data_IF_240105805470
#
_entry.id   IF_240105805470
#
_cell.length_a   1.000
_cell.length_b   1.000
_cell.length_c   1.000
_cell.angle_alpha   90.00
_cell.angle_beta   90.00
_cell.angle_gamma   90.00
#
_symmetry.space_group_name_H-M   'P 1'
#
loop_
_entity.id
_entity.type
_entity.pdbx_description
1 polymer ?
#
# COMPACT_ATOMS: atom_id res chain seq x y z
N UNK A 1 13.62 7.02 23.78
CA UNK A 1 12.76 6.69 22.72
C UNK A 1 11.39 5.63 22.99
N UNK A 2 10.84 6.84 23.09
CA UNK A 2 9.09 5.81 24.17
C UNK A 2 8.63 5.02 23.18
N UNK A 3 8.26 3.81 22.75
CA UNK A 3 7.78 2.72 22.34
C UNK A 3 6.51 3.50 22.00
N UNK A 4 6.48 3.79 20.80
CA UNK A 4 4.47 3.84 20.29
C UNK A 4 4.17 2.68 20.10
N UNK A 5 3.53 2.69 21.53
CA UNK A 5 2.99 1.03 21.22
C UNK A 5 1.36 1.27 20.15
N UNK A 6 2.23 0.45 18.38
CA UNK A 6 1.66 0.69 17.33
C UNK A 6 0.14 -0.25 17.91
N UNK A 7 -1.17 0.17 17.65
CA UNK A 7 -2.50 -0.79 18.27
C UNK A 7 -2.36 -2.42 17.16
N UNK A 8 -2.91 -3.32 18.07
CA UNK A 8 -3.33 -4.21 17.57
C UNK A 8 -4.36 -4.28 16.26
N UNK A 9 -4.86 -3.28 16.52
CA UNK A 9 -6.04 -2.85 15.18
C UNK A 9 -5.47 -2.63 13.99
N UNK A 10 -3.99 -1.86 13.91
CA UNK A 10 -3.39 -1.52 12.72
C UNK A 10 -2.87 -2.95 11.99
N UNK A 11 -2.17 -3.63 13.01
CA UNK A 11 -1.94 -5.31 12.53
C UNK A 11 -3.07 -5.91 11.49
N UNK A 12 -3.89 -5.85 12.24
CA UNK A 12 -5.80 -6.69 11.89
C UNK A 12 -5.96 -5.78 10.50
N UNK A 13 -6.18 -4.73 10.64
CA UNK A 13 -6.29 -3.76 9.33
C UNK A 13 -5.31 -4.10 8.08
N UNK A 14 -4.35 -3.99 8.44
CA UNK A 14 -2.80 -4.36 7.51
C UNK A 14 -3.49 -5.98 6.80
N UNK A 15 -3.83 -6.54 7.87
CA UNK A 15 -3.92 -8.38 7.31
C UNK A 15 -5.11 -7.76 6.39
N UNK A 16 -6.47 -7.71 6.81
CA UNK A 16 -7.81 -7.62 6.06
C UNK A 16 -7.35 -6.73 4.83
N UNK A 17 -6.65 -5.74 4.58
CA UNK A 17 -6.26 -5.25 3.21
C UNK A 17 -5.61 -6.03 2.64
N UNK A 18 -4.66 -6.50 2.96
CA UNK A 18 -3.42 -7.47 2.26
C UNK A 18 -4.70 -8.72 1.68
N UNK A 19 -4.69 -9.54 2.37
CA UNK A 19 -6.07 -10.64 2.22
C UNK A 19 -6.99 -9.96 0.84
N UNK A 20 -7.60 -8.59 1.11
CA UNK A 20 -8.50 -8.44 0.09
C UNK A 20 -8.50 -7.71 -1.25
N UNK A 21 -6.66 -7.11 -1.55
CA UNK A 21 -5.99 -6.63 -2.21
C UNK A 21 -5.82 -8.66 -2.93
N UNK A 22 -5.27 -9.59 -2.54
CA UNK A 22 -4.99 -10.74 -2.96
C UNK A 22 -6.60 -11.52 -3.45
N UNK A 23 -7.34 -11.18 -3.12
CA UNK A 23 -9.07 -11.89 -3.35
C UNK A 23 -9.06 -10.86 -4.94
N UNK A 24 -8.69 -9.52 -5.09
CA UNK A 24 -9.01 -9.08 -6.11
C UNK A 24 -8.54 -9.70 -7.17
N UNK A 25 -7.18 -10.52 -7.26
CA UNK A 25 -6.21 -10.87 -8.24
C UNK A 25 -6.95 -12.33 -8.74
N UNK A 26 -7.60 -13.05 -7.91
CA UNK A 26 -8.38 -13.51 -8.59
C UNK A 26 -9.97 -13.41 -8.96
N UNK A 27 -10.68 -12.42 -8.40
CA UNK A 27 -12.18 -11.98 -8.78
C UNK A 27 -12.19 -11.44 -10.21
N UNK A 28 -10.84 -10.61 -10.55
CA UNK A 28 -10.97 -9.51 -12.01
C UNK A 28 -10.12 -9.72 -12.84
N UNK A 29 -8.71 -9.52 -12.44
CA UNK A 29 -7.46 -9.53 -13.07
C UNK A 29 -6.06 -9.39 -12.21
N UNK A 30 -5.27 -9.85 -12.21
CA UNK A 30 -3.88 -9.33 -11.96
C UNK A 30 -3.39 -7.92 -12.15
N UNK A 31 -3.69 -7.38 -13.34
CA UNK A 31 -3.71 -5.99 -13.47
C UNK A 31 -4.52 -5.31 -12.53
N UNK A 32 -5.22 -5.41 -12.72
CA UNK A 32 -6.73 -4.78 -11.22
C UNK A 32 -5.83 -5.02 -10.02
N UNK A 33 -5.68 -6.40 -9.49
CA UNK A 33 -5.21 -6.30 -8.31
C UNK A 33 -4.00 -5.38 -7.57
N UNK A 34 -2.58 -5.60 -8.66
CA UNK A 34 -1.57 -4.38 -8.88
C UNK A 34 -1.95 -2.91 -8.96
N UNK A 35 -3.02 -2.20 -9.87
CA UNK A 35 -3.37 -1.08 -9.64
C UNK A 35 -4.08 -0.50 -8.53
N UNK A 36 -5.31 -1.58 -7.78
CA UNK A 36 -5.73 -1.14 -6.86
C UNK A 36 -4.80 -1.14 -5.11
N UNK A 37 -3.63 -2.02 -5.51
CA UNK A 37 -2.45 -1.92 -4.44
C UNK A 37 -1.80 -0.91 -4.75
N UNK A 38 -1.44 -0.36 -6.04
CA UNK A 38 -0.60 0.91 -5.99
C UNK A 38 -1.96 1.87 -6.11
N UNK A 39 -2.84 2.42 -5.85
CA UNK A 39 -3.87 3.50 -5.54
C UNK A 39 -4.01 3.41 -3.85
N UNK A 40 -3.67 2.34 -3.16
CA UNK A 40 -3.91 2.23 -1.80
C UNK A 40 -2.15 2.77 -0.99
N UNK A 41 -1.36 3.28 -1.55
CA UNK A 41 -0.29 3.28 -1.44
C UNK A 41 -0.31 4.99 -1.76
N UNK A 42 -1.23 5.50 -2.65
CA UNK A 42 -0.87 6.97 -2.84
C UNK A 42 -2.09 7.51 -1.56
N UNK A 43 -2.73 6.51 -1.40
CA UNK A 43 -3.85 7.14 -0.66
C UNK A 43 -3.36 7.40 0.82
N UNK A 44 -2.61 5.97 1.59
CA UNK A 44 -1.83 6.01 2.49
C UNK A 44 -0.46 7.06 2.13
N UNK A 45 -0.18 7.41 1.16
CA UNK A 45 1.11 9.04 1.33
C UNK A 45 -0.02 10.37 1.24
N UNK A 46 -0.96 10.18 1.07
CA UNK A 46 -2.34 11.37 0.80
C UNK A 46 -2.22 11.36 2.23
N UNK A 47 -2.78 10.57 3.01
CA UNK A 47 -3.30 10.72 4.60
C UNK A 47 -2.37 10.58 5.44
N UNK A 48 -0.64 10.18 5.55
CA UNK A 48 0.16 10.48 6.13
C UNK A 48 0.85 11.96 5.70
N UNK A 49 0.94 12.87 4.27
CA UNK A 49 1.01 13.96 4.19
C UNK A 49 -0.03 14.86 4.66
N UNK A 50 -1.29 14.76 5.25
CA UNK A 50 -2.42 15.49 5.83
C UNK A 50 -2.43 15.16 7.49
N UNK A 51 -2.22 13.92 7.34
CA UNK A 51 -2.89 13.88 8.70
C UNK A 51 -1.06 14.38 10.11
N UNK A 52 -1.66 14.88 11.02
CA UNK A 52 -0.85 15.82 12.04
C UNK A 52 0.06 14.78 12.59
N UNK A 53 1.29 15.01 13.10
CA UNK A 53 1.95 13.97 14.17
C UNK A 53 1.62 13.62 14.86
N UNK A 54 1.60 12.15 15.10
CA UNK A 54 0.71 11.48 16.37
C UNK A 54 0.06 10.93 16.24
N UNK A 55 -0.61 10.55 14.71
CA UNK A 55 -2.22 9.92 14.51
C UNK A 55 -1.46 8.27 13.96
N UNK A 56 -0.24 8.43 13.26
CA UNK A 56 0.15 7.69 12.44
C UNK A 56 1.87 7.30 13.04
N UNK A 57 1.94 5.74 13.52
CA UNK A 57 3.29 5.45 13.73
C UNK A 57 4.32 5.89 13.10
N UNK A 58 5.22 6.66 13.45
CA UNK A 58 6.86 7.20 12.91
C UNK A 58 7.78 6.31 13.08
N UNK A 59 8.36 5.85 11.60
CA UNK A 59 9.28 4.71 12.04
C UNK A 59 10.93 6.13 11.59
N UNK A 60 11.03 6.56 10.48
CA UNK A 60 12.18 7.26 10.27
C UNK A 60 11.83 8.96 9.47
N UNK A 61 10.32 9.18 9.15
CA UNK A 61 10.32 10.87 8.89
C UNK A 61 9.19 10.55 8.58
N UNK A 62 8.66 12.02 8.02
CA UNK A 62 6.67 12.33 7.14
C UNK A 62 7.51 12.11 5.96
N UNK A 63 8.60 12.78 5.39
CA UNK A 63 8.11 13.14 4.10
C UNK A 63 9.33 11.74 2.98
N UNK A 64 9.80 10.86 4.46
CA UNK A 64 10.60 9.57 3.70
C UNK A 64 9.60 8.66 3.45
N UNK A 65 8.47 8.41 4.42
CA UNK A 65 7.45 7.65 4.50
C UNK A 65 6.65 7.90 2.95
N UNK A 66 5.90 8.99 2.86
CA UNK A 66 5.07 9.64 1.53
C UNK A 66 6.07 9.93 0.53
N UNK A 67 7.56 9.71 0.42
CA UNK A 67 8.29 9.68 -1.20
C UNK A 67 8.61 8.01 -1.05
N UNK A 68 8.26 7.24 -0.58
CA UNK A 68 8.25 5.68 -0.59
C UNK A 68 7.22 5.24 -0.55
N UNK A 69 6.10 5.53 -0.75
CA UNK A 69 4.61 5.20 -1.12
C UNK A 69 4.79 5.21 -2.45
N UNK A 70 4.90 7.01 -2.51
CA UNK A 70 4.45 7.48 -4.11
C UNK A 70 5.70 6.29 -5.11
N UNK A 71 6.89 5.93 -4.53
CA UNK A 71 7.67 5.37 -5.08
C UNK A 71 7.18 3.85 -5.76
N UNK A 72 6.78 3.37 -4.71
CA UNK A 72 6.34 2.15 -4.35
C UNK A 72 5.32 2.36 -5.64
N UNK A 73 3.81 3.37 -5.39
CA UNK A 73 2.89 3.19 -6.17
C UNK A 73 3.44 3.62 -7.55
N UNK A 74 4.04 4.10 -8.02
CA UNK A 74 4.70 4.52 -9.57
C UNK A 74 5.16 3.10 -9.76
N UNK A 75 6.07 2.38 -9.51
CA UNK A 75 6.84 1.35 -9.40
C UNK A 75 5.41 0.13 -9.92
N UNK A 76 4.41 0.47 -9.12
CA UNK A 76 3.38 -0.85 -9.06
C UNK A 76 2.68 0.01 -10.50
N UNK A 77 2.41 0.90 -10.14
CA UNK A 77 1.30 1.33 -11.59
C UNK A 77 2.29 1.02 -13.24
N UNK A 78 3.77 1.12 -13.14
CA UNK A 78 4.65 0.58 -13.87
C UNK A 78 4.18 -0.91 -14.38
N UNK A 79 4.40 -1.65 -13.41
CA UNK A 79 4.75 -3.29 -13.26
C UNK A 79 2.91 -3.24 -13.88
N UNK A 80 1.95 -2.79 -13.37
CA UNK A 80 1.24 -3.23 -14.01
C UNK A 80 0.43 -3.31 -15.31
N UNK A 81 1.18 -2.56 -16.08
CA UNK A 81 0.72 -2.82 -17.61
C UNK A 81 1.61 -4.65 -17.77
N UNK A 82 2.25 -4.68 -17.46
CA UNK A 82 2.71 -6.33 -18.13
C UNK A 82 2.29 -7.27 -16.73
N UNK A 83 1.18 -7.39 -15.97
CA UNK A 83 0.85 -8.25 -15.07
C UNK A 83 -0.19 -9.34 -16.02
N UNK A 84 -0.41 -8.63 -16.71
CA UNK A 84 -1.53 -9.71 -18.16
C UNK A 84 -0.97 -10.74 -18.75
N UNK A 85 0.67 -10.64 -18.81
CA UNK A 85 1.64 -11.45 -19.43
C UNK A 85 0.93 -12.73 -20.02
N UNK A 86 0.18 -13.20 -20.86
CA UNK A 86 -0.59 -14.67 -21.06
C UNK A 86 0.45 -15.70 -20.92
N UNK A 87 0.24 -16.88 -20.00
CA UNK A 87 0.94 -17.74 -19.63
C UNK A 87 1.17 -18.57 -21.45
N UNK A 88 2.40 -18.72 -21.47
CA UNK A 88 2.60 -19.55 -22.76
C UNK A 88 3.21 -21.41 -22.13
N UNK A 89 1.63 -21.63 -22.20
CA UNK A 89 1.75 -23.21 -22.50
C UNK A 89 1.88 -24.15 -23.59
#
# INVERSE_FOLDING_TARGET
>A
MRGERVSPLAYILLVVWTIGICVTAFVWTPRFAVTAMAASFVVFALLRATLPGGVLPHVRGRVFDVTICMLTAGMLLFLSQWANTPQVF
#
